data_IF_575649135021
#
_entry.id   IF_575649135021
#
_cell.length_a   1.000
_cell.length_b   1.000
_cell.length_c   1.000
_cell.angle_alpha   90.00
_cell.angle_beta   90.00
_cell.angle_gamma   90.00
#
_symmetry.space_group_name_H-M   'P 1'
#
loop_
_entity.id
_entity.type
_entity.pdbx_description
1 polymer ?
#
# COMPACT_ATOMS: atom_id res chain seq x y z
N UNK A 1 4.77 9.25 -8.36
CA UNK A 1 5.41 8.12 -8.33
C UNK A 1 4.08 7.54 -8.72
N UNK A 2 4.16 6.68 -9.88
CA UNK A 2 3.20 6.44 -10.19
C UNK A 2 3.03 4.73 -10.01
N UNK A 3 1.71 4.49 -9.76
CA UNK A 3 1.17 2.69 -9.81
C UNK A 3 1.48 2.49 -11.15
N UNK A 4 1.38 1.36 -11.21
CA UNK A 4 1.05 0.46 -12.97
C UNK A 4 0.77 -0.76 -12.30
N UNK A 5 -0.58 -1.36 -13.25
CA UNK A 5 -1.10 -2.53 -12.59
C UNK A 5 -2.57 -3.12 -13.35
N UNK A 6 -3.29 -4.29 -12.39
CA UNK A 6 -4.30 -4.12 -13.43
C UNK A 6 -5.49 -3.02 -12.68
N UNK A 7 -6.43 -2.66 -13.15
CA UNK A 7 -7.72 -1.87 -12.42
C UNK A 7 -8.99 -2.34 -13.29
N UNK A 8 -9.71 -2.96 -12.12
CA UNK A 8 -11.09 -3.48 -12.44
C UNK A 8 -11.99 -1.99 -12.35
N UNK A 9 -12.91 -2.41 -13.81
CA UNK A 9 -14.24 -1.50 -13.60
C UNK A 9 -15.38 -1.71 -13.98
N UNK A 10 -16.35 -1.16 -12.97
CA UNK A 10 -17.62 -1.22 -12.77
C UNK A 10 -18.54 -0.66 -14.04
N UNK A 11 -19.24 -1.58 -14.70
CA UNK A 11 -19.78 -1.42 -16.11
C UNK A 11 -21.03 -1.07 -15.64
N UNK A 12 -21.59 -0.90 -14.68
CA UNK A 12 -23.04 -0.42 -14.48
C UNK A 12 -23.10 -0.19 -12.52
N UNK A 13 -23.80 0.32 -12.16
CA UNK A 13 -24.30 0.70 -10.69
C UNK A 13 -24.25 -0.50 -9.44
N UNK A 14 -25.24 -1.74 -10.02
CA UNK A 14 -25.04 -2.92 -8.96
C UNK A 14 -23.81 -3.31 -9.33
N UNK A 15 -23.18 -3.59 -9.96
CA UNK A 15 -21.62 -3.99 -9.99
C UNK A 15 -20.47 -3.30 -9.30
N UNK A 16 -20.95 -1.96 -9.46
CA UNK A 16 -20.12 -1.03 -8.78
C UNK A 16 -20.14 -1.08 -7.45
N UNK A 17 -21.88 -1.21 -6.71
CA UNK A 17 -21.89 -1.21 -4.98
C UNK A 17 -21.47 -2.87 -5.08
N UNK A 18 -21.89 -3.84 -5.67
CA UNK A 18 -20.79 -4.98 -5.31
C UNK A 18 -19.44 -5.00 -4.98
N UNK A 19 -19.06 -4.51 -6.04
CA UNK A 19 -17.09 -4.62 -6.40
C UNK A 19 -17.14 -3.70 -4.88
N UNK A 20 -17.70 -2.19 -4.80
CA UNK A 20 -17.53 -1.92 -3.31
C UNK A 20 -17.43 -2.26 -1.97
N UNK A 21 -18.29 -3.45 -1.56
CA UNK A 21 -18.54 -4.13 -0.96
C UNK A 21 -17.68 -5.41 -0.53
N UNK A 22 -17.47 -6.23 -1.70
CA UNK A 22 -16.43 -6.47 -1.39
C UNK A 22 -14.86 -6.22 -0.87
N UNK A 23 -14.74 -4.99 -1.36
CA UNK A 23 -13.68 -4.62 -0.95
C UNK A 23 -13.64 -4.52 0.72
N UNK A 24 -14.97 -3.63 0.91
CA UNK A 24 -14.77 -2.96 2.25
C UNK A 24 -15.13 -4.13 3.31
N UNK A 25 -15.42 -5.23 2.72
CA UNK A 25 -15.54 -7.11 3.66
C UNK A 25 -14.80 -7.69 3.53
N UNK A 26 -13.61 -6.99 2.97
CA UNK A 26 -11.70 -7.83 2.41
C UNK A 26 -12.34 -9.20 1.91
N UNK A 27 -13.58 -9.31 0.93
CA UNK A 27 -13.22 -10.85 0.06
C UNK A 27 -12.83 -10.61 -1.21
N UNK A 28 -12.14 -9.34 -1.46
CA UNK A 28 -11.40 -8.71 -2.48
C UNK A 28 -9.61 -8.81 -1.89
N UNK A 29 -8.73 -9.56 -2.58
CA UNK A 29 -7.44 -9.59 -2.32
C UNK A 29 -6.49 -8.67 -3.68
N UNK A 30 -5.90 -8.22 -3.28
CA UNK A 30 -4.99 -7.17 -4.04
C UNK A 30 -3.63 -7.41 -3.70
N UNK A 31 -2.73 -7.79 -4.66
CA UNK A 31 -1.38 -8.08 -4.28
C UNK A 31 -0.12 -7.45 -5.14
N UNK A 32 0.30 -6.74 -4.76
CA UNK A 32 1.28 -5.12 -4.94
C UNK A 32 2.94 -6.21 -5.14
N UNK A 33 3.33 -5.99 -6.32
CA UNK A 33 4.74 -6.04 -6.61
C UNK A 33 5.39 -4.82 -6.12
N UNK A 34 6.21 -4.62 -5.22
CA UNK A 34 7.11 -3.48 -4.50
C UNK A 34 8.72 -3.54 -4.89
N UNK A 35 9.38 -2.63 -5.26
CA UNK A 35 10.93 -2.44 -4.97
C UNK A 35 11.03 -1.69 -3.57
N UNK A 36 11.69 -2.24 -2.42
CA UNK A 36 11.91 -1.33 -1.26
C UNK A 36 13.54 -1.13 -1.12
N UNK A 37 13.55 -0.41 -0.21
CA UNK A 37 14.92 -0.44 0.27
C UNK A 37 15.30 -0.98 1.24
N UNK A 38 16.16 -1.82 1.51
CA UNK A 38 16.81 -3.16 2.69
C UNK A 38 15.98 -4.17 2.13
N UNK A 39 16.35 -5.18 2.95
CA UNK A 39 15.15 -6.13 3.26
C UNK A 39 14.32 -6.37 4.68
N UNK A 40 13.30 -6.98 4.34
CA UNK A 40 12.02 -6.69 5.58
C UNK A 40 13.19 -8.04 6.55
N UNK A 41 13.47 -7.43 7.22
CA UNK A 41 13.99 -8.75 8.88
C UNK A 41 13.53 -9.79 8.72
N UNK A 42 11.71 -9.49 8.97
CA UNK A 42 10.91 -10.74 9.62
C UNK A 42 10.18 -10.53 8.51
N UNK A 43 10.67 -11.31 7.63
CA UNK A 43 9.81 -11.51 6.34
C UNK A 43 9.02 -13.29 6.59
N UNK A 44 8.11 -13.27 6.37
CA UNK A 44 6.78 -12.57 6.68
C UNK A 44 6.07 -11.92 7.49
N UNK A 45 6.23 -10.53 6.91
CA UNK A 45 5.82 -9.73 8.17
C UNK A 45 4.72 -8.91 7.56
N UNK A 46 3.30 -8.97 8.74
CA UNK A 46 1.92 -7.78 8.41
C UNK A 46 2.08 -6.58 9.72
N UNK A 47 2.12 -5.44 8.38
CA UNK A 47 2.11 -4.06 9.05
C UNK A 47 0.42 -4.04 9.22
N UNK A 48 0.17 -3.53 10.74
CA UNK A 48 -1.06 -2.89 11.06
C UNK A 48 -1.14 -1.47 11.21
N UNK A 49 -0.71 -0.99 11.12
CA UNK A 49 -0.14 0.87 11.94
C UNK A 49 -1.27 1.24 11.41
N UNK A 50 -2.49 1.63 11.89
CA UNK A 50 -3.59 2.51 11.49
C UNK A 50 -2.94 3.86 11.23
N UNK A 51 -4.12 4.31 9.51
CA UNK A 51 -3.63 5.15 8.87
C UNK A 51 -4.23 6.91 8.93
N UNK A 52 -3.97 7.63 8.77
CA UNK A 52 -4.71 8.62 9.11
C UNK A 52 -4.66 9.64 7.74
N UNK A 53 -5.78 9.93 7.20
CA UNK A 53 -5.72 10.66 5.89
C UNK A 53 -5.06 12.20 6.13
N UNK A 54 -4.26 12.95 5.74
CA UNK A 54 -4.04 14.47 5.78
C UNK A 54 -4.35 14.90 4.69
N UNK A 55 -4.66 16.06 4.64
CA UNK A 55 -4.46 16.81 3.16
C UNK A 55 -3.56 17.90 3.59
N UNK A 56 -2.52 18.40 2.70
CA UNK A 56 -2.34 19.83 2.63
C UNK A 56 -2.64 20.86 1.14
N UNK A 57 -3.35 21.75 1.50
CA UNK A 57 -3.62 22.15 -0.17
C UNK A 57 -4.32 20.70 -1.37
N UNK A 58 -3.52 20.84 -1.90
CA UNK A 58 -3.46 20.05 -3.03
C UNK A 58 -2.89 18.51 -3.18
N UNK A 59 -1.94 18.45 -1.96
CA UNK A 59 -1.46 17.26 -1.86
C UNK A 59 -1.93 16.64 -0.21
N UNK A 60 -1.94 15.07 -0.87
CA UNK A 60 -2.50 14.26 0.35
C UNK A 60 -1.17 13.09 0.82
N UNK A 61 -1.11 12.41 2.42
CA UNK A 61 -0.50 11.54 2.84
C UNK A 61 -1.34 10.72 4.07
N UNK A 62 -0.66 9.55 4.07
CA UNK A 62 -1.39 8.51 4.84
C UNK A 62 -0.41 8.99 5.93
N UNK A 63 -0.40 9.19 7.18
CA UNK A 63 0.43 9.70 8.69
C UNK A 63 -0.29 8.20 9.63
N UNK A 64 0.88 7.82 9.91
CA UNK A 64 0.16 6.94 11.67
C UNK A 64 -0.79 7.85 12.54
N UNK A 65 -1.70 6.71 12.99
CA UNK A 65 -2.14 7.64 13.94
C UNK A 65 -1.61 7.83 15.36
N UNK A 66 -1.28 9.14 15.78
CA UNK A 66 -0.34 9.12 16.40
C UNK A 66 -1.24 9.14 17.75
N UNK A 67 -2.51 9.92 17.61
CA UNK A 67 -3.37 9.83 18.99
C UNK A 67 -5.09 10.40 18.19
N UNK A 68 -6.08 9.81 19.09
CA UNK A 68 -7.05 9.38 18.82
C UNK A 68 -8.40 10.79 18.71
N UNK A 69 -7.49 11.79 18.88
CA UNK A 69 -8.15 13.10 18.90
C UNK A 69 -7.63 13.89 17.16
N UNK A 70 -7.02 12.67 16.43
CA UNK A 70 -6.98 13.54 15.12
C UNK A 70 -8.20 14.01 14.53
N UNK A 71 -8.11 14.82 13.42
CA UNK A 71 -9.63 15.28 12.65
C UNK A 71 -9.00 14.40 11.48
N UNK A 72 -10.40 13.23 10.63
CA UNK A 72 -10.11 12.81 9.78
C UNK A 72 -10.06 11.26 9.94
N UNK A 73 -10.38 11.02 8.67
CA UNK A 73 -10.68 9.79 7.98
C UNK A 73 -9.29 8.56 8.79
N UNK A 74 -9.85 7.42 9.64
CA UNK A 74 -9.20 6.98 9.98
C UNK A 74 -9.02 4.94 9.93
N UNK A 75 -8.14 4.91 8.77
CA UNK A 75 -8.44 3.57 8.33
C UNK A 75 -7.40 2.66 9.45
N UNK A 76 -8.28 1.43 9.77
CA UNK A 76 -7.77 0.00 10.98
C UNK A 76 -7.66 -0.89 8.69
N UNK A 77 -5.82 -0.93 8.64
CA UNK A 77 -5.90 -1.90 7.15
C UNK A 77 -4.51 -2.31 7.71
N UNK A 78 -4.21 -3.75 7.24
CA UNK A 78 -3.49 -4.38 7.31
C UNK A 78 -2.63 -4.84 5.69
N UNK A 79 -1.18 -4.59 5.67
CA UNK A 79 -0.65 -5.44 4.43
C UNK A 79 0.26 -6.48 4.84
N UNK A 80 0.27 -7.62 4.23
CA UNK A 80 0.90 -8.82 4.73
C UNK A 80 1.60 -8.53 3.32
N UNK A 81 3.76 -8.62 3.81
CA UNK A 81 4.30 -8.03 2.84
C UNK A 81 5.61 -9.46 3.01
N UNK A 82 6.25 -9.93 2.36
CA UNK A 82 6.36 -10.89 2.31
C UNK A 82 8.11 -10.47 0.92
N UNK A 83 9.16 -10.80 1.61
CA UNK A 83 10.41 -10.78 0.48
C UNK A 83 10.47 -11.68 -0.18
N UNK A 84 10.08 -11.27 -1.93
CA UNK A 84 10.62 -12.59 -2.72
C UNK A 84 12.26 -12.81 -3.20
N UNK A 85 12.84 -11.47 -3.48
CA UNK A 85 14.31 -11.54 -3.41
C UNK A 85 14.92 -10.52 -3.50
N UNK A 86 16.23 -10.19 -2.54
CA UNK A 86 16.55 -8.91 -2.47
C UNK A 86 18.29 -9.33 -1.63
N UNK A 87 18.48 -8.39 -1.56
CA UNK A 87 19.85 -8.33 -0.28
C UNK A 87 19.20 -6.76 0.75
N UNK A 88 20.55 -6.35 1.50
CA UNK A 88 20.55 -5.49 2.50
C UNK A 88 20.39 -4.00 2.17
N UNK A 89 20.53 -4.07 1.07
CA UNK A 89 20.58 -2.48 0.08
C UNK A 89 18.91 -2.44 -0.36
N UNK A 90 18.30 -3.17 -1.08
CA UNK A 90 17.37 -3.30 -2.49
C UNK A 90 16.50 -4.70 -2.23
N UNK A 91 15.22 -4.94 -2.26
CA UNK A 91 14.59 -6.11 -2.18
C UNK A 91 13.15 -5.71 -2.77
N UNK A 92 12.85 -7.17 -3.79
CA UNK A 92 11.59 -7.16 -4.23
C UNK A 92 10.49 -7.66 -3.15
N UNK A 93 9.40 -6.79 -3.00
CA UNK A 93 8.23 -7.71 -1.61
C UNK A 93 7.49 -7.80 -2.61
N UNK A 94 6.48 -8.66 -1.94
CA UNK A 94 4.93 -8.72 -2.24
C UNK A 94 4.10 -8.71 -0.93
N UNK A 95 3.15 -7.51 -1.34
CA UNK A 95 2.42 -6.67 -0.27
C UNK A 95 0.81 -7.18 -0.69
N UNK A 96 0.50 -7.90 0.27
CA UNK A 96 -1.08 -8.74 -0.12
C UNK A 96 -2.39 -7.64 0.77
N UNK A 97 -3.44 -6.80 0.70
CA UNK A 97 -4.01 -6.21 1.26
C UNK A 97 -5.54 -6.97 0.71
N UNK A 98 -6.28 -6.68 1.78
CA UNK A 98 -7.91 -6.90 1.48
C UNK A 98 -8.82 -5.81 1.46
N UNK A 99 -8.49 -4.77 2.69
CA UNK A 99 -8.96 -3.30 2.61
C UNK A 99 -8.10 -2.60 1.95
N UNK A 100 -9.14 -1.31 1.07
CA UNK A 100 -8.25 -0.69 1.08
C UNK A 100 -8.37 1.21 2.05
N UNK A 101 -6.51 1.79 1.50
CA UNK A 101 -6.80 3.07 1.81
C UNK A 101 -5.75 3.44 0.85
N UNK A 102 -6.25 5.01 0.82
CA UNK A 102 -5.04 5.56 -0.30
C UNK A 102 -3.60 5.56 0.40
N UNK A 103 -2.92 5.46 -0.94
CA UNK A 103 -1.56 4.67 -0.40
C UNK A 103 -1.22 4.22 0.31
N UNK A 104 -1.77 2.80 0.86
CA UNK A 104 -1.89 1.83 2.30
C UNK A 104 -0.82 1.22 2.09
N UNK A 105 0.16 0.74 1.05
CA UNK A 105 1.06 -0.16 0.75
C UNK A 105 2.85 0.64 0.87
N UNK A 106 2.39 2.08 0.22
CA UNK A 106 3.19 2.46 0.25
C UNK A 106 3.77 3.59 1.54
N UNK A 107 2.66 3.70 2.93
CA UNK A 107 2.62 4.21 3.86
C UNK A 107 2.91 3.21 4.76
N UNK A 108 2.59 2.17 5.01
CA UNK A 108 3.32 0.94 5.41
C UNK A 108 4.58 0.47 5.19
N UNK A 109 5.09 0.66 3.84
CA UNK A 109 6.62 -0.30 3.99
C UNK A 109 7.61 1.37 3.98
N UNK A 110 7.28 2.67 4.29
CA UNK A 110 7.62 3.40 4.28
C UNK A 110 8.03 3.68 6.11
N UNK A 111 6.79 3.17 6.89
CA UNK A 111 6.83 3.47 8.15
C UNK A 111 7.29 2.46 8.60
N UNK A 112 7.26 1.31 8.12
CA UNK A 112 8.25 0.23 8.80
C UNK A 112 9.55 0.43 8.34
N UNK A 113 10.22 1.29 7.74
CA UNK A 113 11.73 1.65 7.63
C UNK A 113 12.14 1.05 6.33
N UNK A 114 11.30 0.38 5.35
CA UNK A 114 11.41 -0.21 3.99
C UNK A 114 10.76 0.70 2.82
N UNK A 115 11.13 1.81 2.47
CA UNK A 115 10.33 2.74 1.69
C UNK A 115 10.70 2.13 0.63
N UNK A 116 9.35 2.30 -0.68
CA UNK A 116 9.33 1.90 -1.68
C UNK A 116 10.85 2.82 -2.81
N UNK A 117 11.37 2.15 -3.47
CA UNK A 117 12.25 2.75 -4.66
C UNK A 117 11.60 3.88 -5.43
N UNK A 118 12.26 5.06 -5.32
CA UNK A 118 11.46 6.18 -6.22
C UNK A 118 10.09 7.31 -5.34
N UNK A 119 9.94 6.71 -4.14
CA UNK A 119 9.02 7.29 -3.02
C UNK A 119 9.11 8.71 -2.49
N UNK A 120 9.13 9.72 -3.58
CA UNK A 120 9.40 11.07 -2.57
C UNK A 120 8.80 11.06 -1.73
N UNK A 121 7.42 10.88 -1.21
CA UNK A 121 6.12 11.21 0.08
C UNK A 121 6.44 10.22 0.97
N UNK A 122 7.04 8.96 0.89
CA UNK A 122 7.15 8.28 2.05
C UNK A 122 8.26 7.76 2.28
N UNK A 123 9.23 8.18 1.31
CA UNK A 123 10.65 8.01 1.48
C UNK A 123 11.47 9.47 2.18
N UNK A 124 11.90 8.64 3.66
CA UNK A 124 12.76 9.91 4.61
C UNK A 124 14.01 10.30 3.99
N UNK A 125 14.85 9.46 2.83
CA UNK A 125 16.17 9.88 2.41
C UNK A 125 15.99 9.94 1.20
N UNK A 126 16.54 11.01 0.30
CA UNK A 126 16.25 11.27 -0.94
C UNK A 126 18.14 10.80 -1.33
N UNK A 127 18.31 10.08 -2.17
CA UNK A 127 18.21 10.59 -3.67
C UNK A 127 17.50 9.80 -4.69
N UNK A 128 17.25 10.34 -5.86
CA UNK A 128 16.06 9.59 -6.34
C UNK A 128 16.64 9.23 -7.74
N UNK A 129 16.37 7.61 -7.63
CA UNK A 129 17.08 6.49 -8.39
C UNK A 129 16.10 6.79 -9.77
N UNK A 130 16.26 5.85 -11.10
CA UNK A 130 15.61 6.00 -12.34
C UNK A 130 14.15 4.98 -11.68
N UNK A 131 13.01 6.37 -12.64
CA UNK A 131 11.57 5.25 -11.98
C UNK A 131 11.48 3.58 -12.41
N UNK A 132 12.06 3.38 -11.28
CA UNK A 132 10.90 1.97 -11.24
C UNK A 132 9.29 2.15 -11.15
N UNK A 133 8.68 1.34 -11.56
CA UNK A 133 7.10 0.72 -11.79
C UNK A 133 6.76 0.39 -10.37
N UNK A 134 5.77 0.27 -9.64
CA UNK A 134 5.16 -0.50 -8.71
C UNK A 134 3.88 -1.70 -9.89
N UNK A 135 4.06 -2.78 -10.20
CA UNK A 135 3.28 -3.29 -10.69
C UNK A 135 2.26 -4.49 -9.76
N UNK A 136 1.28 -3.66 -9.41
CA UNK A 136 0.11 -4.11 -8.87
C UNK A 136 -0.85 -5.00 -9.85
N UNK A 137 -0.51 -6.70 -9.14
CA UNK A 137 -1.02 -7.46 -9.63
C UNK A 137 -2.09 -8.42 -8.53
N UNK A 138 -3.47 -7.91 -10.29
CA UNK A 138 -4.88 -8.27 -8.99
C UNK A 138 -5.37 -9.85 -9.42
N UNK A 139 -5.58 -10.56 -7.94
CA UNK A 139 -5.99 -11.82 -8.40
C UNK A 139 -7.79 -11.80 -7.55
N UNK A 140 -8.83 -12.16 -8.24
CA UNK A 140 -10.18 -12.36 -7.50
C UNK A 140 -10.23 -13.92 -7.62
N UNK A 141 -10.33 -14.09 -5.84
CA UNK A 141 -10.23 -15.53 -5.79
C UNK A 141 -11.94 -15.84 -5.63
N UNK A 142 -12.41 -15.80 -6.12
CA UNK A 142 -13.83 -16.34 -5.87
C UNK A 142 -14.16 -17.48 -5.28
N UNK A 143 -14.01 -17.71 -3.81
CA UNK A 143 -14.06 -18.78 -2.86
C UNK A 143 -15.81 -19.09 -2.56
#
# INVERSE_FOLDING_TARGET
MHQSGVIVFATNSLMQSTLKECINSGQMEQVSRCIVRGELSDSPVKITIPLIKTVNGRDMKMMPLVTNKAKGDIFYVESECRTIRGNQYVSSVEAITHKEAPHQVRAHLGLAGYPLIGDAKYSTSSPRPPRFAVSQVFFVMTG
#
